data_IF_175902205660
#
_entry.id   IF_175902205660
#
_cell.length_a   1.000
_cell.length_b   1.000
_cell.length_c   1.000
_cell.angle_alpha   90.00
_cell.angle_beta   90.00
_cell.angle_gamma   90.00
#
_symmetry.space_group_name_H-M   'P 1'
#
loop_
_entity.id
_entity.type
_entity.pdbx_description
1 polymer ?
#
# COMPACT_ATOMS: atom_id res chain seq x y z
N UNK A 1 12.32 0.36 9.80
CA UNK A 1 12.63 0.27 8.44
C UNK A 1 12.22 0.79 7.09
N UNK A 2 12.68 0.92 6.26
CA UNK A 2 11.81 0.70 4.77
C UNK A 2 11.33 0.16 4.87
N UNK A 3 9.76 -0.65 4.01
CA UNK A 3 9.51 -1.42 3.48
C UNK A 3 8.57 -0.65 1.83
N UNK A 4 8.31 -1.51 1.07
CA UNK A 4 7.77 -1.32 -0.17
C UNK A 4 6.87 -2.14 -0.60
N UNK A 5 5.64 -1.62 -0.48
CA UNK A 5 4.17 -2.64 -0.46
C UNK A 5 3.70 -2.55 -2.46
N UNK A 6 3.26 -3.58 -2.73
CA UNK A 6 2.85 -3.17 -4.08
C UNK A 6 2.16 -5.20 -4.21
N UNK A 7 1.06 -4.76 -5.29
CA UNK A 7 0.63 -6.01 -5.58
C UNK A 7 1.25 -6.67 -6.56
N UNK A 8 0.99 -8.32 -6.19
CA UNK A 8 1.44 -9.49 -7.40
C UNK A 8 -0.27 -9.71 -8.04
N UNK A 9 -0.64 -9.27 -9.08
CA UNK A 9 -1.78 -9.73 -9.80
C UNK A 9 -1.65 -10.82 -10.11
N UNK A 10 -0.58 -11.77 -10.21
CA UNK A 10 -0.25 -13.17 -10.79
C UNK A 10 -0.82 -14.35 -9.17
N UNK A 11 -0.48 -13.93 -8.23
CA UNK A 11 -1.15 -14.40 -6.97
C UNK A 11 -2.31 -13.78 -6.55
N UNK A 12 -2.86 -13.35 -6.60
CA UNK A 12 -3.95 -12.17 -6.16
C UNK A 12 -3.49 -11.50 -4.52
N UNK A 13 -2.03 -11.14 -4.09
CA UNK A 13 -1.82 -10.68 -3.05
C UNK A 13 -0.77 -9.89 -3.23
N UNK A 14 -0.96 -8.79 -1.97
CA UNK A 14 -0.32 -7.65 -1.15
C UNK A 14 1.47 -8.45 -1.07
N UNK A 15 1.91 -7.74 -1.50
CA UNK A 15 3.29 -7.95 -0.75
C UNK A 15 4.38 -6.82 -0.39
N UNK A 16 4.54 -7.24 1.28
CA UNK A 16 5.37 -6.40 1.53
C UNK A 16 6.90 -7.06 1.66
N UNK A 17 8.06 -6.09 0.94
CA UNK A 17 9.13 -6.15 0.81
C UNK A 17 10.05 -5.33 1.38
N UNK A 18 11.11 -5.63 2.17
CA UNK A 18 11.72 -4.74 2.58
C UNK A 18 13.33 -5.85 2.57
N UNK A 19 14.45 -5.31 3.25
CA UNK A 19 15.82 -5.46 3.62
C UNK A 19 16.10 -7.00 3.55
N UNK A 20 15.12 -7.28 5.04
CA UNK A 20 15.36 -8.75 5.30
C UNK A 20 14.31 -9.51 4.86
N UNK A 21 12.86 -9.27 4.73
CA UNK A 21 12.15 -10.57 4.33
C UNK A 21 11.20 -9.98 3.07
N UNK A 22 10.00 -10.95 2.55
CA UNK A 22 9.42 -10.41 2.04
C UNK A 22 8.35 -11.30 2.32
N UNK A 23 7.10 -10.63 2.76
CA UNK A 23 5.74 -11.15 3.50
C UNK A 23 4.67 -11.04 2.56
N UNK A 24 3.74 -11.86 1.66
CA UNK A 24 2.60 -11.97 1.14
C UNK A 24 1.57 -12.13 1.92
N UNK A 25 0.36 -11.12 1.80
CA UNK A 25 -0.81 -11.36 2.39
C UNK A 25 -1.92 -10.78 1.85
N UNK A 26 -3.42 -11.68 1.60
CA UNK A 26 -4.32 -10.96 1.10
C UNK A 26 -4.96 -9.57 1.37
N UNK A 27 -5.09 -9.11 2.68
CA UNK A 27 -5.18 -7.78 3.19
C UNK A 27 -4.03 -7.36 4.09
N UNK A 28 -3.98 -5.94 4.03
CA UNK A 28 -2.50 -5.22 4.95
C UNK A 28 -3.27 -3.67 5.51
N UNK A 29 -3.20 -3.70 7.17
CA UNK A 29 -3.57 -2.16 7.37
C UNK A 29 -2.10 -1.32 7.48
N UNK A 30 -1.58 -0.50 6.48
CA UNK A 30 -0.53 0.46 6.38
C UNK A 30 -1.18 1.67 8.03
N UNK A 31 -0.76 1.27 9.31
CA UNK A 31 -1.07 2.25 10.19
C UNK A 31 0.03 3.45 10.57
N UNK A 32 0.27 3.83 9.64
CA UNK A 32 0.96 5.05 9.35
C UNK A 32 1.52 6.01 8.16
N UNK A 33 2.98 6.77 8.81
CA UNK A 33 3.35 7.51 7.39
C UNK A 33 3.70 6.76 5.97
N UNK A 34 2.96 7.39 4.80
CA UNK A 34 3.71 6.56 4.03
C UNK A 34 3.95 7.51 2.52
N UNK A 35 4.58 7.21 1.52
CA UNK A 35 4.61 7.99 0.11
C UNK A 35 4.77 6.79 -0.79
N UNK A 36 4.52 7.98 -1.90
CA UNK A 36 4.76 7.09 -3.43
C UNK A 36 6.69 6.94 -3.70
N UNK A 37 6.81 5.56 -4.19
CA UNK A 37 8.05 5.99 -4.74
C UNK A 37 7.73 5.63 -6.49
N UNK A 38 8.09 5.96 -7.67
CA UNK A 38 8.30 5.63 -9.04
C UNK A 38 9.55 5.08 -9.55
N UNK A 39 9.54 4.42 -10.51
CA UNK A 39 10.42 4.21 -11.00
C UNK A 39 10.40 4.15 -12.45
N UNK A 40 10.56 5.30 -13.29
CA UNK A 40 9.63 5.70 -14.53
C UNK A 40 10.87 5.38 -15.62
N UNK A 41 11.94 5.17 -14.75
CA UNK A 41 12.90 5.32 -15.87
C UNK A 41 13.37 3.58 -16.41
N UNK A 42 12.82 2.61 -15.66
CA UNK A 42 13.09 1.09 -15.81
C UNK A 42 12.36 0.79 -17.28
N UNK A 43 13.77 -0.15 -18.45
CA UNK A 43 13.81 0.11 -19.23
C UNK A 43 12.73 -1.32 -19.78
N UNK A 44 12.22 -1.81 -18.84
CA UNK A 44 10.22 -2.09 -18.76
C UNK A 44 9.74 -2.28 -17.76
N UNK A 45 8.53 -2.25 -17.78
CA UNK A 45 7.54 -2.43 -16.90
C UNK A 45 7.70 -1.04 -15.89
N UNK A 46 7.44 0.09 -16.11
CA UNK A 46 7.74 1.24 -14.91
C UNK A 46 6.38 0.51 -14.03
N UNK A 47 6.87 0.91 -12.50
CA UNK A 47 6.61 0.59 -11.43
C UNK A 47 6.54 1.58 -10.49
N UNK A 48 5.16 1.88 -9.89
CA UNK A 48 5.16 2.27 -8.58
C UNK A 48 5.09 1.51 -7.26
N UNK A 49 4.97 2.43 -6.14
CA UNK A 49 5.70 1.48 -4.98
C UNK A 49 4.62 2.79 -4.20
N UNK A 50 4.13 1.78 -3.11
CA UNK A 50 3.65 2.35 -1.32
C UNK A 50 5.16 1.87 -0.71
N UNK A 51 5.57 3.28 -0.20
CA UNK A 51 6.74 2.89 0.70
C UNK A 51 6.16 3.86 2.14
N UNK A 52 6.37 2.82 3.04
CA UNK A 52 6.95 3.88 4.23
C UNK A 52 8.31 3.37 5.38
N UNK A 53 8.74 4.42 5.64
CA UNK A 53 9.91 3.77 6.32
C UNK A 53 9.87 3.18 7.97
N UNK A 54 8.72 3.13 8.06
CA UNK A 54 8.38 1.79 9.46
C UNK A 54 8.01 0.54 8.82
N UNK A 55 8.40 -0.33 8.83
CA UNK A 55 7.47 -1.66 8.57
C UNK A 55 6.85 -1.94 9.65
N UNK A 56 7.38 -1.67 10.96
CA UNK A 56 5.86 -1.93 12.15
C UNK A 56 4.78 -0.78 12.20
N UNK A 57 4.94 -0.37 11.36
CA UNK A 57 3.33 0.58 11.37
C UNK A 57 2.22 -0.53 9.86
N UNK A 58 2.89 -1.46 9.89
CA UNK A 58 2.04 -2.24 8.49
C UNK A 58 1.53 -3.96 9.18
N UNK A 59 0.20 -3.90 9.46
CA UNK A 59 -0.43 -5.21 10.26
C UNK A 59 -1.17 -5.54 8.93
N UNK A 60 -0.33 -7.11 9.08
CA UNK A 60 -0.73 -8.30 7.76
C UNK A 60 -2.39 -8.76 8.58
N UNK A 61 -3.12 -8.68 7.40
CA UNK A 61 -3.91 -9.17 7.57
C UNK A 61 -5.03 -8.88 9.19
N UNK A 62 -5.27 -7.54 9.36
CA UNK A 62 -5.49 -6.90 10.01
C UNK A 62 -6.71 -7.18 10.67
N UNK A 63 -7.63 -7.76 11.85
CA UNK A 63 -8.45 -7.22 12.60
C UNK A 63 -9.66 -6.35 11.60
N UNK A 64 -10.91 -7.20 11.73
CA UNK A 64 -12.05 -6.11 11.10
C UNK A 64 -12.68 -4.97 12.17
N UNK A 65 -12.06 -5.10 13.19
CA UNK A 65 -12.54 -4.09 14.69
C UNK A 65 -11.24 -2.79 14.82
N UNK A 66 -10.43 -3.33 13.67
CA UNK A 66 -9.29 -2.03 13.77
C UNK A 66 -10.09 -0.90 12.25
N UNK A 67 -10.91 -1.71 11.57
CA UNK A 67 -11.54 -0.54 10.89
C UNK A 67 -12.84 0.17 10.95
N UNK A 68 -12.85 -0.02 12.17
CA UNK A 68 -14.16 0.82 12.36
C UNK A 68 -13.78 1.85 13.09
N UNK A 69 -12.94 2.24 13.53
CA UNK A 69 -12.35 3.68 13.64
C UNK A 69 -11.78 4.26 12.57
N UNK A 70 -12.09 4.01 11.10
CA UNK A 70 -11.77 4.79 10.09
C UNK A 70 -12.89 4.61 8.92
N UNK A 71 -13.21 5.55 8.22
CA UNK A 71 -13.12 5.62 7.12
C UNK A 71 -12.80 5.69 5.86
N UNK A 72 -13.38 5.34 4.80
CA UNK A 72 -13.03 4.63 3.15
C UNK A 72 -12.95 6.09 2.48
N UNK A 73 -11.92 7.05 2.58
CA UNK A 73 -12.46 8.35 1.78
C UNK A 73 -12.32 7.87 -0.04
N UNK A 74 -11.87 6.81 -0.38
CA UNK A 74 -10.72 6.98 -1.97
C UNK A 74 -9.82 6.32 -2.42
N UNK A 75 -9.76 5.30 -3.46
CA UNK A 75 -9.17 4.42 -3.61
C UNK A 75 -7.30 5.65 -3.92
N UNK A 76 -6.47 4.87 -3.54
CA UNK A 76 -5.31 5.02 -4.17
C UNK A 76 -4.80 4.24 -6.11
N UNK A 77 -4.67 5.19 -6.83
CA UNK A 77 -4.52 4.58 -8.11
C UNK A 77 -3.64 4.75 -8.76
N UNK A 78 -2.83 4.00 -9.14
CA UNK A 78 -1.62 4.03 -10.22
C UNK A 78 -1.88 4.07 -11.77
N UNK A 79 -1.78 5.35 -12.26
CA UNK A 79 -1.98 5.29 -13.41
C UNK A 79 0.05 4.48 -13.95
N UNK A 80 -0.60 3.92 -15.06
CA UNK A 80 0.70 2.99 -15.53
C UNK A 80 1.23 3.85 -17.09
N UNK A 81 0.44 4.78 -17.15
CA UNK A 81 0.58 4.76 -18.88
C UNK A 81 1.72 6.39 -18.37
N UNK A 82 1.20 7.09 -17.50
CA UNK A 82 1.88 7.75 -16.66
C UNK A 82 2.82 8.16 -15.94
N UNK A 83 3.09 7.39 -15.50
CA UNK A 83 3.89 6.41 -14.18
C UNK A 83 3.75 7.29 -12.88
N UNK A 84 2.29 7.43 -12.58
CA UNK A 84 2.06 8.57 -11.69
C UNK A 84 0.55 7.99 -10.63
N UNK A 85 0.81 8.32 -9.13
CA UNK A 85 0.24 8.13 -8.11
C UNK A 85 -0.95 9.32 -7.96
N UNK A 86 -2.52 8.77 -8.31
CA UNK A 86 -3.07 10.00 -7.56
C UNK A 86 -3.08 10.66 -6.03
N UNK A 87 -2.52 10.47 -5.26
CA UNK A 87 -1.85 10.65 -4.34
C UNK A 87 -0.68 10.34 -3.88
N UNK A 88 0.57 11.41 -3.60
CA UNK A 88 1.96 10.88 -3.42
C UNK A 88 2.06 10.74 -1.91
N UNK A 89 1.60 10.84 -0.92
CA UNK A 89 1.42 10.69 0.51
C UNK A 89 0.51 10.62 1.02
N UNK A 90 0.39 10.39 2.87
CA UNK A 90 -0.98 9.80 3.22
C UNK A 90 -0.62 9.38 4.90
N UNK A 91 -0.78 9.21 5.61
CA UNK A 91 -1.07 7.88 6.72
C UNK A 91 -1.86 6.83 7.27
N UNK A 92 -2.99 6.53 5.97
CA UNK A 92 -3.86 5.48 6.33
C UNK A 92 -4.16 4.96 5.48
N UNK A 93 -3.46 3.32 4.88
CA UNK A 93 -4.31 3.00 3.66
C UNK A 93 -4.50 1.29 4.50
N UNK A 94 -5.54 1.08 3.84
CA UNK A 94 -5.81 -0.48 3.32
C UNK A 94 -5.86 -0.94 1.83
N UNK A 95 -4.64 -2.22 2.12
CA UNK A 95 -4.53 -2.87 1.06
C UNK A 95 -6.06 -4.12 1.29
N UNK A 96 -6.81 -4.50 0.15
CA UNK A 96 -8.16 -4.69 0.15
C UNK A 96 -7.79 -6.15 -0.86
N UNK A 97 -8.86 -7.14 -0.04
CA UNK A 97 -8.51 -8.12 -0.96
C UNK A 97 -8.90 -8.33 -2.42
N UNK A 98 -10.16 -7.25 -2.37
CA UNK A 98 -10.10 -6.82 -3.83
C UNK A 98 -9.06 -6.46 -5.03
N UNK A 99 -7.71 -6.00 -4.63
CA UNK A 99 -6.93 -5.75 -4.84
C UNK A 99 -6.33 -4.40 -5.17
N UNK A 100 -8.01 -3.24 -4.28
CA UNK A 100 -7.69 -2.18 -4.37
C UNK A 100 -6.91 -1.35 -3.24
N UNK A 101 -6.35 -0.46 -3.03
CA UNK A 101 -5.42 0.20 -2.13
C UNK A 101 -6.49 1.58 -1.42
N UNK A 102 -6.97 1.47 -0.25
CA UNK A 102 -8.19 2.58 0.27
C UNK A 102 -7.27 3.64 0.82
N UNK A 103 -7.53 4.34 0.67
CA UNK A 103 -6.70 6.08 1.47
C UNK A 103 -8.04 6.20 2.56
N UNK A 104 -7.63 5.92 4.26
CA UNK A 104 -8.31 5.91 5.27
C UNK A 104 -8.10 7.37 6.01
N UNK A 105 -9.32 8.03 6.37
CA UNK A 105 -9.38 8.71 7.60
C UNK A 105 -9.46 8.04 8.82
N UNK A 106 -8.94 8.57 10.03
CA UNK A 106 -10.08 8.57 11.43
C UNK A 106 -11.13 8.78 11.51
N UNK A 107 -11.93 8.54 11.86
CA UNK A 107 -13.92 8.87 12.32
C UNK A 107 -13.45 9.63 13.28
N UNK A 108 -13.63 11.14 13.17
CA UNK A 108 -13.80 11.77 14.41
C UNK A 108 -14.89 11.91 15.22
#
# INVERSE_FOLDING_TARGET
MKSKIHRCNCSNTWTVQNRKCSIRANTMLLNGKWYVELKPKRKSNPKGFVVTDRSEDIIISPPKHLFENFNKIKKLVYDKENVFFNVQQGEYLYFAEDGACYILQIKR
#
